data_IF_721035533388
#
_entry.id   IF_721035533388
#
_cell.length_a   1.000
_cell.length_b   1.000
_cell.length_c   1.000
_cell.angle_alpha   90.00
_cell.angle_beta   90.00
_cell.angle_gamma   90.00
#
_symmetry.space_group_name_H-M   'P 1'
#
loop_
_entity.id
_entity.type
_entity.pdbx_description
1 polymer ?
#
# COMPACT_ATOMS: atom_id res chain seq x y z
N UNK A 1 -3.44 -3.47 16.92
CA UNK A 1 -2.80 -2.49 16.01
C UNK A 1 -2.28 -1.54 16.80
N UNK A 2 -1.04 -1.35 16.60
CA UNK A 2 -0.21 -0.44 17.44
C UNK A 2 -0.76 1.11 17.71
N UNK A 3 -0.86 1.80 16.56
CA UNK A 3 -1.76 3.15 16.86
C UNK A 3 -2.85 2.88 17.46
N UNK A 4 -3.50 1.81 17.64
CA UNK A 4 -5.12 1.89 18.58
C UNK A 4 -4.63 0.88 19.62
N UNK A 5 -3.77 0.75 19.96
CA UNK A 5 -3.21 -0.05 21.28
C UNK A 5 -4.08 -1.44 21.43
N UNK A 6 -4.38 -2.12 22.56
CA UNK A 6 -4.66 -3.44 23.10
C UNK A 6 -6.40 -3.57 22.82
N UNK A 7 -6.78 -2.36 22.72
CA UNK A 7 -8.34 -2.69 22.57
C UNK A 7 -8.43 -3.42 20.92
N UNK A 8 -8.06 -3.28 19.69
CA UNK A 8 -8.19 -3.49 18.44
C UNK A 8 -6.81 -5.03 18.56
N UNK A 9 -7.07 -5.94 18.68
CA UNK A 9 -6.38 -7.60 18.71
C UNK A 9 -5.79 -7.70 17.43
N UNK A 10 -4.46 -7.85 17.19
CA UNK A 10 -3.89 -8.48 15.74
C UNK A 10 -2.89 -9.34 15.93
N UNK A 11 -2.99 -10.51 15.63
CA UNK A 11 -1.66 -11.67 15.32
C UNK A 11 -0.96 -11.03 15.16
N UNK A 12 0.52 -11.83 16.14
CA UNK A 12 1.79 -11.39 15.59
C UNK A 12 2.31 -12.36 14.23
N UNK A 13 1.54 -13.03 14.16
CA UNK A 13 2.01 -14.23 12.29
C UNK A 13 2.25 -13.26 11.48
N UNK A 14 1.31 -11.92 11.50
CA UNK A 14 1.54 -11.01 10.55
C UNK A 14 3.19 -10.98 9.89
N UNK A 15 4.04 -10.42 11.21
CA UNK A 15 5.45 -11.26 10.93
C UNK A 15 5.75 -11.92 9.88
N UNK A 16 5.55 -13.48 10.06
CA UNK A 16 5.94 -14.38 9.08
C UNK A 16 5.14 -14.01 7.61
N UNK A 17 3.90 -13.22 7.42
CA UNK A 17 3.83 -13.16 5.80
C UNK A 17 4.67 -12.01 5.33
N UNK A 18 4.99 -10.72 6.44
CA UNK A 18 5.96 -9.78 5.70
C UNK A 18 7.23 -10.46 5.36
N UNK A 19 7.65 -11.41 6.23
CA UNK A 19 9.14 -12.14 5.95
C UNK A 19 9.18 -12.98 4.79
N UNK A 20 8.30 -13.50 4.66
CA UNK A 20 8.02 -14.31 3.50
C UNK A 20 7.78 -13.34 2.26
N UNK A 21 7.21 -12.21 2.22
CA UNK A 21 6.77 -11.40 1.15
C UNK A 21 8.03 -10.75 0.68
N UNK A 22 8.57 -10.55 1.74
CA UNK A 22 9.98 -9.31 1.21
C UNK A 22 10.99 -10.31 0.83
N UNK A 23 11.11 -11.49 0.94
CA UNK A 23 11.74 -12.89 0.56
C UNK A 23 11.20 -13.18 -1.04
N UNK A 24 10.29 -13.25 -0.74
CA UNK A 24 9.76 -13.11 -2.67
C UNK A 24 9.85 -12.29 -3.12
N UNK A 25 9.37 -11.17 -2.76
CA UNK A 25 9.29 -9.66 -3.91
C UNK A 25 11.16 -8.93 -3.92
N UNK A 26 11.37 -9.68 -3.10
CA UNK A 26 12.80 -9.29 -3.19
C UNK A 26 14.36 -10.08 -3.99
N UNK A 27 13.32 -11.79 -4.39
CA UNK A 27 14.05 -12.59 -4.97
C UNK A 27 13.61 -12.19 -6.67
N UNK A 28 12.53 -11.47 -6.84
CA UNK A 28 12.26 -10.65 -7.89
C UNK A 28 12.13 -9.29 -8.42
N UNK A 29 12.89 -8.13 -7.51
CA UNK A 29 12.93 -7.38 -7.58
C UNK A 29 13.94 -7.07 -6.45
N UNK A 30 15.21 -7.23 -6.38
CA UNK A 30 16.28 -7.69 -5.68
C UNK A 30 16.64 -6.01 -5.40
N UNK A 31 16.73 -5.00 -6.35
CA UNK A 31 16.94 -3.33 -6.51
C UNK A 31 16.24 -2.37 -5.85
N UNK A 32 14.99 -3.08 -5.42
CA UNK A 32 13.72 -2.10 -4.59
C UNK A 32 12.58 -2.69 -3.47
N UNK A 33 13.49 -3.75 -2.89
CA UNK A 33 13.13 -4.64 -1.48
C UNK A 33 14.44 -4.87 -0.47
N UNK A 34 14.62 -4.22 0.61
CA UNK A 34 15.30 -4.46 1.47
C UNK A 34 15.95 -6.04 1.65
N UNK A 35 16.76 -6.43 1.70
CA UNK A 35 17.59 -8.26 2.15
C UNK A 35 17.04 -7.99 3.27
N UNK A 36 16.24 -9.69 3.25
CA UNK A 36 16.01 -9.93 4.94
C UNK A 36 17.15 -10.78 5.54
N UNK A 37 17.87 -10.53 6.33
CA UNK A 37 18.86 -10.74 6.82
C UNK A 37 18.26 -11.93 7.80
N UNK A 38 17.23 -11.63 8.27
CA UNK A 38 17.35 -13.31 9.54
C UNK A 38 15.34 -12.88 9.52
N UNK A 39 14.59 -14.16 10.28
CA UNK A 39 13.14 -14.09 10.70
C UNK A 39 13.15 -14.82 11.74
N UNK A 40 12.71 -14.49 12.77
CA UNK A 40 12.31 -15.25 14.07
C UNK A 40 10.48 -15.27 14.35
N UNK A 41 9.90 -16.44 13.83
CA UNK A 41 8.53 -16.49 14.24
C UNK A 41 8.37 -16.51 15.40
N UNK A 42 8.66 -17.23 16.62
CA UNK A 42 8.81 -17.17 18.10
C UNK A 42 8.25 -16.24 18.65
N UNK A 43 9.68 -15.24 18.17
CA UNK A 43 9.76 -13.52 18.33
C UNK A 43 8.70 -12.90 17.29
N UNK A 44 8.57 -12.88 16.21
CA UNK A 44 7.75 -12.32 14.99
C UNK A 44 8.68 -10.98 15.08
N UNK A 45 10.40 -11.39 14.25
CA UNK A 45 10.98 -10.48 14.62
C UNK A 45 11.68 -10.61 13.57
N UNK A 46 11.94 -9.44 11.92
CA UNK A 46 12.46 -9.67 11.37
C UNK A 46 13.56 -8.80 11.21
N UNK A 47 14.68 -9.29 11.29
CA UNK A 47 16.15 -8.69 10.54
C UNK A 47 16.41 -8.37 9.37
N UNK A 48 16.52 -7.10 8.63
CA UNK A 48 16.99 -6.66 7.31
C UNK A 48 17.42 -5.39 7.27
N UNK A 49 17.95 -5.03 5.86
CA UNK A 49 19.32 -4.35 5.19
C UNK A 49 18.38 -2.91 6.39
N UNK A 50 19.02 -1.73 7.10
CA UNK A 50 18.99 -0.36 7.39
C UNK A 50 19.30 0.43 5.78
N UNK A 51 17.74 1.31 5.64
CA UNK A 51 17.89 1.78 4.69
C UNK A 51 18.67 2.90 5.59
N UNK A 52 19.72 3.07 4.99
CA UNK A 52 20.89 4.77 5.67
C UNK A 52 20.05 5.64 4.99
N UNK A 53 20.32 6.62 6.22
CA UNK A 53 20.61 8.35 5.57
C UNK A 53 21.02 8.10 3.86
N UNK A 54 20.46 8.91 3.11
CA UNK A 54 19.47 10.13 2.89
C UNK A 54 18.12 9.39 3.20
N UNK A 55 17.98 7.85 3.18
CA UNK A 55 16.17 7.32 2.72
C UNK A 55 15.87 7.90 3.72
N UNK A 56 14.45 8.66 3.50
CA UNK A 56 13.04 9.15 4.07
C UNK A 56 11.89 8.48 3.19
N UNK A 57 10.70 7.97 3.93
CA UNK A 57 8.94 7.55 3.61
C UNK A 57 8.91 9.11 2.50
N UNK A 58 8.16 8.22 1.16
CA UNK A 58 8.32 9.27 0.12
C UNK A 58 7.38 10.15 -0.01
N UNK A 59 6.36 9.83 1.27
CA UNK A 59 5.10 10.33 1.78
C UNK A 59 5.83 11.53 2.06
N UNK A 60 6.92 11.91 2.89
CA UNK A 60 7.92 13.11 3.86
C UNK A 60 8.13 13.92 2.26
N UNK A 61 8.55 13.12 1.55
CA UNK A 61 9.11 13.91 0.47
C UNK A 61 8.29 14.47 -0.49
N UNK A 62 7.22 13.99 -0.44
CA UNK A 62 5.88 14.48 -1.09
C UNK A 62 5.55 15.65 -0.81
N UNK A 63 5.34 15.22 0.29
CA UNK A 63 4.95 16.70 1.09
C UNK A 63 5.99 17.88 1.66
N UNK A 64 7.18 17.48 1.44
CA UNK A 64 8.06 18.73 1.16
C UNK A 64 8.84 19.07 -0.37
N UNK A 65 7.88 18.41 -1.02
CA UNK A 65 7.65 19.00 -2.67
C UNK A 65 9.09 18.66 -3.37
N UNK A 66 9.62 18.13 -2.82
CA UNK A 66 10.92 17.06 -3.44
C UNK A 66 10.89 15.95 -4.62
N UNK A 67 11.49 16.33 -5.63
CA UNK A 67 11.01 15.60 -7.03
C UNK A 67 11.95 14.13 -6.79
N UNK A 68 11.52 12.90 -7.29
CA UNK A 68 12.34 12.11 -7.42
C UNK A 68 12.54 11.12 -8.82
N UNK A 69 13.17 11.64 -9.68
CA UNK A 69 13.21 11.20 -11.11
C UNK A 69 13.05 9.94 -11.41
N UNK A 70 13.45 9.14 -10.61
CA UNK A 70 13.09 7.60 -10.72
C UNK A 70 12.30 6.72 -10.17
N UNK A 71 11.63 7.70 -9.46
CA UNK A 71 10.36 6.83 -8.95
C UNK A 71 9.04 6.36 -9.46
N UNK A 72 9.03 6.84 -10.81
CA UNK A 72 8.32 6.23 -11.79
C UNK A 72 8.68 5.00 -12.38
N UNK A 73 10.00 5.08 -12.84
CA UNK A 73 10.73 3.90 -13.60
C UNK A 73 10.88 2.48 -12.67
N UNK A 74 10.80 3.22 -11.04
CA UNK A 74 11.70 2.02 -10.21
C UNK A 74 10.16 1.16 -9.54
N UNK A 75 9.18 2.38 -9.63
CA UNK A 75 7.99 1.30 -9.18
C UNK A 75 6.96 1.15 -10.14
N UNK A 76 7.34 1.34 -11.29
CA UNK A 76 6.94 0.21 -12.29
C UNK A 76 7.48 -1.18 -12.56
N UNK A 77 8.55 -1.06 -12.80
CA UNK A 77 9.73 -1.94 -12.35
C UNK A 77 9.44 -3.13 -11.49
N UNK A 78 9.22 -2.56 -9.96
CA UNK A 78 8.77 -2.91 -8.72
C UNK A 78 7.20 -3.90 -9.22
N UNK A 79 6.34 -3.34 -9.50
CA UNK A 79 5.34 -3.52 -9.83
C UNK A 79 4.97 -4.76 -10.61
N UNK A 80 5.34 -4.48 -11.98
CA UNK A 80 5.73 -5.10 -12.90
C UNK A 80 6.27 -6.79 -12.82
N UNK A 81 7.05 -6.61 -12.01
CA UNK A 81 7.89 -7.82 -11.93
C UNK A 81 7.15 -8.72 -10.44
N UNK A 82 7.01 -8.10 -9.28
CA UNK A 82 6.11 -8.98 -8.63
C UNK A 82 4.69 -9.37 -8.99
N UNK A 83 4.15 -8.32 -9.51
CA UNK A 83 2.74 -8.67 -9.84
C UNK A 83 2.93 -10.00 -10.69
N UNK A 84 3.55 -10.00 -11.98
CA UNK A 84 3.82 -10.62 -13.31
C UNK A 84 4.14 -12.19 -12.70
N UNK A 85 5.47 -12.03 -12.22
CA UNK A 85 5.96 -13.11 -11.53
C UNK A 85 4.73 -14.28 -10.56
N UNK A 86 4.45 -13.78 -10.04
CA UNK A 86 3.44 -14.41 -8.95
C UNK A 86 2.27 -14.46 -9.72
N UNK A 87 1.83 -14.43 -10.54
CA UNK A 87 0.23 -14.64 -11.31
C UNK A 87 0.45 -15.98 -11.93
N UNK A 88 -1.04 -16.35 -12.45
CA UNK A 88 -0.91 -17.45 -13.79
C UNK A 88 -0.36 -17.27 -15.22
N UNK A 89 -0.07 -16.04 -15.12
CA UNK A 89 0.73 -15.62 -16.28
C UNK A 89 1.99 -16.52 -16.40
N UNK A 90 3.02 -16.47 -15.73
CA UNK A 90 3.82 -17.34 -15.10
C UNK A 90 3.60 -18.34 -14.22
N UNK A 91 3.10 -18.25 -13.36
CA UNK A 91 3.14 -19.51 -12.25
C UNK A 91 2.19 -20.86 -12.85
N UNK A 92 2.78 -22.19 -12.72
CA UNK A 92 1.55 -23.29 -12.99
C UNK A 92 0.40 -23.29 -11.90
N UNK A 93 -0.79 -23.59 -11.99
CA UNK A 93 -1.57 -23.94 -11.34
C UNK A 93 -1.66 -24.30 -10.18
N UNK A 94 -0.59 -25.52 -9.90
CA UNK A 94 0.01 -25.91 -8.69
C UNK A 94 0.64 -25.01 -7.78
N UNK A 95 1.51 -24.82 -8.03
CA UNK A 95 2.51 -23.54 -7.43
C UNK A 95 1.52 -22.49 -6.91
N UNK A 96 0.21 -21.83 -7.86
CA UNK A 96 0.21 -20.87 -7.52
C UNK A 96 -1.27 -21.32 -6.34
N UNK A 97 -2.09 -22.19 -6.35
CA UNK A 97 -2.79 -22.73 -5.32
C UNK A 97 -2.28 -23.40 -4.25
N UNK A 98 -0.97 -24.04 -4.11
CA UNK A 98 -0.17 -23.95 -3.02
C UNK A 98 0.26 -22.52 -2.32
N UNK A 99 0.64 -21.78 -3.28
CA UNK A 99 1.20 -20.13 -2.66
C UNK A 99 -0.51 -19.02 -1.87
N UNK A 100 -1.32 -19.82 -2.47
CA UNK A 100 -2.43 -19.05 -1.82
C UNK A 100 -3.08 -19.95 -0.81
N UNK A 101 -2.85 -20.73 -0.05
CA UNK A 101 -3.03 -21.74 0.13
C UNK A 101 -2.33 -21.56 2.00
N UNK A 102 -0.79 -20.59 1.87
CA UNK A 102 -0.15 -20.50 2.84
C UNK A 102 -0.65 -19.08 2.64
N UNK A 103 -0.87 -18.28 1.89
CA UNK A 103 -1.37 -16.99 2.43
C UNK A 103 -2.69 -16.69 2.84
N UNK A 104 -3.35 -17.65 2.77
CA UNK A 104 -4.49 -17.53 3.39
C UNK A 104 -4.48 -17.42 4.95
N UNK A 105 -3.19 -17.94 5.48
CA UNK A 105 -3.04 -17.53 7.21
C UNK A 105 -2.93 -15.77 7.22
N UNK A 106 -3.20 -15.32 6.62
CA UNK A 106 -3.10 -14.04 6.87
C UNK A 106 -4.04 -13.01 7.05
N UNK A 107 -5.60 -13.62 7.25
CA UNK A 107 -6.74 -13.84 7.46
C UNK A 107 -6.69 -12.29 8.10
N UNK A 108 -6.39 -12.05 8.74
CA UNK A 108 -6.82 -11.26 10.23
C UNK A 108 -6.72 -9.40 9.19
N UNK A 109 -5.31 -9.45 8.90
CA UNK A 109 -4.81 -8.20 7.78
C UNK A 109 -5.88 -8.34 6.34
N UNK A 110 -5.94 -9.17 5.97
CA UNK A 110 -7.07 -9.06 5.08
C UNK A 110 -8.35 -8.29 5.68
N UNK A 111 -8.87 -9.05 6.53
CA UNK A 111 -10.15 -8.92 7.46
C UNK A 111 -10.41 -6.97 7.96
N UNK A 112 -8.80 -6.85 8.42
CA UNK A 112 -8.80 -5.30 8.74
C UNK A 112 -9.08 -4.36 7.44
N UNK A 113 -8.52 -4.65 6.31
CA UNK A 113 -8.55 -4.15 5.21
C UNK A 113 -9.86 -4.27 4.34
N UNK A 114 -10.46 -5.12 5.00
CA UNK A 114 -11.88 -5.31 4.59
C UNK A 114 -12.98 -4.36 5.21
N UNK A 115 -12.48 -4.34 6.02
CA UNK A 115 -13.44 -3.61 6.88
C UNK A 115 -12.83 -1.93 6.74
N UNK A 116 -11.86 -1.35 6.57
CA UNK A 116 -11.18 0.12 6.72
C UNK A 116 -11.35 0.85 5.41
N UNK A 117 -11.17 0.17 4.30
CA UNK A 117 -11.41 0.56 2.94
C UNK A 117 -12.56 0.04 2.38
N UNK A 118 -13.23 -1.08 2.46
CA UNK A 118 -14.35 -1.46 1.86
C UNK A 118 -15.50 -1.53 2.87
N UNK A 119 -15.58 -1.08 3.64
CA UNK A 119 -17.24 -0.79 4.49
C UNK A 119 -17.10 0.22 5.64
N UNK A 120 -16.32 0.40 6.07
CA UNK A 120 -16.31 1.80 7.64
C UNK A 120 -16.63 2.93 6.82
N UNK A 121 -15.79 3.33 5.38
CA UNK A 121 -16.44 4.55 5.09
C UNK A 121 -17.71 4.81 4.79
N UNK A 122 -18.24 3.59 4.28
CA UNK A 122 -19.63 3.62 3.62
C UNK A 122 -20.83 3.22 4.64
N UNK A 123 -20.58 3.59 6.20
CA UNK A 123 -21.38 3.46 7.00
C UNK A 123 -21.36 4.53 7.99
N UNK A 124 -22.52 4.48 9.01
CA UNK A 124 -21.75 4.84 10.29
C UNK A 124 -20.74 3.74 11.35
N UNK A 125 -20.07 4.66 11.43
CA UNK A 125 -18.98 3.62 12.35
C UNK A 125 -18.28 4.52 13.30
N UNK A 126 -18.14 4.07 14.74
CA UNK A 126 -17.21 5.18 15.67
C UNK A 126 -15.27 5.20 14.97
N UNK A 127 -14.83 4.05 14.32
CA UNK A 127 -13.81 4.11 14.04
C UNK A 127 -13.35 5.59 13.18
N UNK A 128 -14.89 6.43 12.05
CA UNK A 128 -14.53 7.07 11.20
C UNK A 128 -14.23 8.38 11.69
N UNK A 129 -13.18 9.14 11.11
CA UNK A 129 -12.75 10.46 11.28
C UNK A 129 -12.72 11.28 10.14
N UNK A 130 -12.85 12.71 9.90
CA UNK A 130 -13.00 13.80 9.16
C UNK A 130 -12.42 15.19 10.18
N UNK A 131 -12.41 16.10 9.34
CA UNK A 131 -12.09 17.20 9.26
C UNK A 131 -13.81 17.83 9.72
N UNK A 132 -14.20 17.65 10.97
CA UNK A 132 -15.18 17.96 11.29
C UNK A 132 -15.33 19.98 11.53
N UNK A 133 -16.27 20.55 11.29
CA UNK A 133 -17.47 20.31 10.82
C UNK A 133 -17.43 20.37 9.10
N UNK A 134 -16.19 21.22 8.68
CA UNK A 134 -16.18 21.01 7.63
C UNK A 134 -16.56 19.93 6.17
N UNK A 135 -16.07 19.02 6.84
CA UNK A 135 -16.49 17.82 5.90
C UNK A 135 -17.53 16.66 6.43
N UNK A 136 -19.02 17.10 7.19
CA UNK A 136 -19.70 16.73 7.71
C UNK A 136 -20.87 16.11 6.79
N UNK A 137 -21.11 17.04 5.64
CA UNK A 137 -21.89 16.93 4.56
C UNK A 137 -21.26 15.69 3.59
N UNK A 138 -19.85 16.09 3.28
CA UNK A 138 -19.51 15.03 2.16
C UNK A 138 -19.13 13.62 2.79
N UNK A 139 -18.96 13.62 4.22
CA UNK A 139 -19.25 12.34 5.18
C UNK A 139 -20.54 11.94 4.57
N UNK A 140 -21.34 12.41 4.84
CA UNK A 140 -23.03 12.09 5.11
C UNK A 140 -23.08 11.44 3.46
N UNK A 141 -22.68 12.28 2.04
CA UNK A 141 -23.00 11.95 0.80
C UNK A 141 -22.15 10.78 0.86
N UNK A 142 -21.19 10.58 0.99
CA UNK A 142 -20.34 9.10 0.44
C UNK A 142 -21.15 7.69 0.88
N UNK A 143 -21.67 8.16 2.69
CA UNK A 143 -22.86 6.91 2.86
C UNK A 143 -24.02 7.02 2.50
N UNK A 144 -24.45 7.81 2.04
CA UNK A 144 -25.67 7.89 0.91
C UNK A 144 -25.53 7.15 0.01
N UNK A 145 -24.61 7.44 -1.14
CA UNK A 145 -24.39 7.05 -2.41
C UNK A 145 -24.66 5.84 -2.55
N UNK A 146 -25.95 5.35 -3.01
CA UNK A 146 -25.68 3.97 -3.93
C UNK A 146 -25.40 3.57 -4.74
N UNK A 147 -24.86 4.27 -5.12
CA UNK A 147 -24.31 3.90 -6.59
C UNK A 147 -22.27 3.70 -6.20
N UNK A 148 -22.08 4.30 -5.67
CA UNK A 148 -21.07 4.22 -5.05
C UNK A 148 -20.51 2.66 -3.59
N UNK A 149 -21.75 2.70 -3.33
CA UNK A 149 -21.80 1.61 -2.33
C UNK A 149 -21.62 0.30 -3.28
N UNK A 150 -22.52 0.17 -4.64
CA UNK A 150 -22.53 -0.87 -5.73
C UNK A 150 -20.80 -1.48 -6.16
N UNK A 151 -20.45 -0.12 -6.16
CA UNK A 151 -18.70 -0.39 -6.91
C UNK A 151 -17.60 -1.23 -5.96
N UNK A 152 -18.29 -0.11 -4.62
CA UNK A 152 -16.52 -0.72 -3.83
C UNK A 152 -17.98 -2.00 -3.06
N UNK A 153 -19.22 -2.79 -3.37
CA UNK A 153 -19.01 -3.79 -3.14
C UNK A 153 -18.22 -4.82 -4.06
N UNK A 154 -18.71 -4.73 -5.22
CA UNK A 154 -17.84 -5.27 -6.48
C UNK A 154 -16.57 -5.22 -5.92
N UNK A 155 -15.54 -3.99 -5.94
CA UNK A 155 -14.16 -4.07 -5.51
C UNK A 155 -13.90 -4.88 -4.26
N UNK A 156 -14.82 -4.76 -3.24
CA UNK A 156 -14.95 -5.83 -2.07
C UNK A 156 -14.78 -7.33 -2.13
N UNK A 157 -16.07 -7.37 -3.00
CA UNK A 157 -15.65 -9.32 -4.18
C UNK A 157 -14.71 -9.33 -4.26
N UNK A 158 -14.06 -8.96 -5.30
CA UNK A 158 -13.20 -8.80 -5.99
C UNK A 158 -11.44 -9.13 -5.18
N UNK A 159 -11.84 -7.94 -4.07
CA UNK A 159 -10.76 -8.30 -3.07
C UNK A 159 -10.95 -9.41 -2.39
N UNK A 160 -11.76 -10.11 -1.83
CA UNK A 160 -12.05 -11.29 -0.97
C UNK A 160 -11.59 -12.68 -1.71
N UNK A 161 -12.00 -12.46 -2.78
CA UNK A 161 -12.66 -13.88 -3.94
C UNK A 161 -11.21 -14.39 -4.56
N UNK A 162 -10.91 -12.98 -5.55
CA UNK A 162 -9.91 -13.49 -6.40
C UNK A 162 -8.25 -13.41 -5.99
N UNK A 163 -7.75 -14.61 -6.34
CA UNK A 163 -6.51 -14.74 -5.60
C UNK A 163 -5.63 -14.75 -7.06
N UNK A 164 -5.36 -13.38 -7.96
CA UNK A 164 -4.60 -13.01 -9.35
C UNK A 164 -2.99 -13.17 -9.28
N UNK A 165 -2.83 -12.17 -8.18
CA UNK A 165 -0.97 -12.24 -7.71
C UNK A 165 -0.65 -12.54 -6.35
N UNK A 166 0.23 -12.62 -5.88
CA UNK A 166 0.89 -12.09 -4.24
C UNK A 166 1.17 -10.82 -4.22
N UNK A 167 0.27 -9.77 -4.07
CA UNK A 167 0.21 -8.30 -3.63
C UNK A 167 1.15 -8.31 -2.20
N UNK A 168 1.01 -6.93 -2.26
CA UNK A 168 1.74 -6.19 -0.68
C UNK A 168 0.53 -6.10 -0.08
N UNK A 169 -0.36 -5.51 -0.59
CA UNK A 169 -2.04 -5.07 -0.04
C UNK A 169 -1.54 -4.21 1.04
N UNK A 170 -0.94 -2.84 1.30
CA UNK A 170 -0.51 -1.97 1.28
C UNK A 170 -0.10 -1.37 0.92
N UNK A 171 0.21 -0.99 -0.28
CA UNK A 171 1.07 -0.47 -0.97
C UNK A 171 1.04 1.57 -1.38
N UNK A 172 0.96 2.15 -0.12
CA UNK A 172 0.57 3.30 -0.41
C UNK A 172 2.13 3.73 -0.14
N UNK A 173 2.08 5.39 -0.35
CA UNK A 173 3.20 6.48 -0.43
C UNK A 173 4.16 5.97 1.17
N UNK A 174 3.63 5.57 2.11
CA UNK A 174 4.21 5.37 3.27
C UNK A 174 4.81 4.05 3.40
N UNK A 175 4.61 3.48 2.30
CA UNK A 175 5.42 1.80 2.11
C UNK A 175 6.75 1.78 1.05
N UNK A 176 6.99 2.96 1.23
CA UNK A 176 8.01 3.30 -0.04
C UNK A 176 9.34 4.42 0.40
N UNK A 177 10.29 4.03 0.81
CA UNK A 177 11.81 4.35 1.30
C UNK A 177 11.90 5.30 -0.12
N UNK A 178 12.97 6.39 -0.13
CA UNK A 178 13.39 6.97 -1.25
C UNK A 178 14.57 7.93 -1.02
N UNK A 179 15.35 7.97 -2.12
CA UNK A 179 16.31 9.31 -2.25
C UNK A 179 16.52 10.03 -3.90
N UNK A 180 16.88 10.44 -4.33
CA UNK A 180 17.09 10.62 -5.66
C UNK A 180 17.66 9.98 -6.36
N UNK A 181 17.98 8.82 -6.13
CA UNK A 181 18.71 7.58 -7.06
C UNK A 181 18.00 6.25 -6.13
N UNK A 182 17.66 5.63 -5.37
CA UNK A 182 17.42 4.72 -4.66
C UNK A 182 15.30 4.72 -4.27
N UNK A 183 14.91 3.86 -4.43
CA UNK A 183 13.61 3.17 -4.07
C UNK A 183 13.11 2.37 -3.45
N UNK A 184 12.85 1.76 -2.41
CA UNK A 184 12.66 0.85 -1.44
C UNK A 184 11.41 0.43 -1.59
N UNK A 185 10.55 -0.25 -1.29
CA UNK A 185 9.42 -1.32 -1.02
C UNK A 185 9.47 -1.98 0.68
N UNK A 186 9.09 -1.71 1.14
CA UNK A 186 9.00 -1.78 2.26
C UNK A 186 7.55 -2.10 3.03
N UNK A 187 7.47 -2.83 4.74
CA UNK A 187 6.24 -3.19 5.08
C UNK A 187 5.22 -4.34 4.41
N UNK A 188 5.40 -5.50 3.82
CA UNK A 188 4.00 -6.10 2.78
C UNK A 188 3.76 -7.51 4.01
N UNK A 189 3.29 -6.59 5.07
CA UNK A 189 2.50 -7.12 5.99
C UNK A 189 1.06 -7.39 5.67
N UNK A 190 0.45 -6.95 4.87
CA UNK A 190 -0.61 -7.00 4.34
C UNK A 190 -0.44 -8.48 2.89
N UNK A 191 0.89 -8.76 2.77
CA UNK A 191 0.11 -9.76 1.86
C UNK A 191 0.19 -10.65 1.38
N UNK A 192 -0.99 -10.81 0.69
CA UNK A 192 -1.66 -12.33 -0.04
C UNK A 192 -1.75 -12.41 -1.15
N UNK A 193 -2.70 -13.26 -1.52
CA UNK A 193 -3.04 -13.70 -3.06
C UNK A 193 -4.24 -13.06 -3.46
N UNK A 194 -4.28 -11.40 -3.83
CA UNK A 194 -5.52 -10.91 -4.55
C UNK A 194 -5.36 -10.19 -5.79
N UNK A 195 -6.22 -9.40 -6.15
CA UNK A 195 -6.53 -8.39 -7.32
C UNK A 195 -5.31 -7.58 -7.48
N UNK A 196 -4.26 -7.52 -8.65
CA UNK A 196 -3.25 -6.99 -8.90
C UNK A 196 -3.50 -5.32 -9.13
N UNK A 197 -4.63 -4.60 -9.23
CA UNK A 197 -5.62 -3.61 -9.10
C UNK A 197 -5.44 -2.85 -7.63
N UNK A 198 -5.35 -3.29 -6.94
CA UNK A 198 -5.62 -3.26 -5.57
C UNK A 198 -3.81 -2.20 -4.82
N UNK A 199 -2.68 -2.98 -5.59
CA UNK A 199 -1.20 -2.22 -5.36
C UNK A 199 -1.18 -1.09 -5.75
N UNK A 200 -1.42 -1.08 -7.31
CA UNK A 200 -1.80 -0.37 -8.03
C UNK A 200 -2.15 1.07 -7.66
N UNK A 201 -3.67 0.91 -7.37
CA UNK A 201 -4.61 1.82 -6.89
C UNK A 201 -4.00 2.37 -5.85
N UNK A 202 -3.65 1.56 -4.63
CA UNK A 202 -3.21 2.22 -3.34
C UNK A 202 -2.02 3.23 -4.13
N UNK A 203 -0.75 2.61 -4.30
CA UNK A 203 0.06 3.71 -4.82
C UNK A 203 -0.34 4.67 -5.75
N UNK A 204 -1.02 4.43 -6.84
CA UNK A 204 -1.53 6.03 -7.79
C UNK A 204 -2.88 6.93 -6.94
N UNK A 205 -3.92 6.14 -5.78
CA UNK A 205 -4.35 6.71 -5.04
C UNK A 205 -3.83 7.88 -4.08
N UNK A 206 -2.87 7.27 -3.55
CA UNK A 206 -1.75 7.70 -2.94
C UNK A 206 -1.04 9.12 -3.10
N UNK A 207 -0.80 9.01 -4.71
CA UNK A 207 -0.02 10.20 -5.98
C UNK A 207 -1.27 11.19 -5.86
N UNK A 208 -2.20 10.61 -5.98
CA UNK A 208 -3.38 11.87 -6.28
C UNK A 208 -3.71 12.52 -4.76
N UNK A 209 -3.60 11.54 -3.89
CA UNK A 209 -4.08 12.58 -2.41
C UNK A 209 -2.59 13.50 -2.16
N UNK A 210 -1.83 12.87 -2.82
CA UNK A 210 -0.74 14.03 -2.42
C UNK A 210 -0.48 15.46 -3.45
N UNK A 211 -1.06 15.29 -4.53
CA UNK A 211 -1.30 16.03 -5.40
C UNK A 211 -2.33 17.25 -4.67
N UNK A 212 -3.70 16.62 -4.69
CA UNK A 212 -4.52 17.48 -3.94
C UNK A 212 -4.04 18.39 -2.51
N UNK A 213 -3.05 17.60 -1.85
CA UNK A 213 -2.82 18.03 -0.86
C UNK A 213 -1.40 19.32 -0.85
N UNK A 214 -0.93 19.57 -2.35
CA UNK A 214 -0.05 20.66 -2.18
C UNK A 214 -0.01 21.82 -2.12
N UNK A 215 -1.41 22.39 -2.46
CA UNK A 215 -2.11 23.45 -2.28
C UNK A 215 -2.53 23.90 -0.62
N UNK A 216 -2.17 22.86 0.24
CA UNK A 216 -2.25 23.29 1.87
C UNK A 216 -0.91 23.35 2.33
N UNK A 217 0.38 23.15 1.60
CA UNK A 217 1.35 23.44 1.95
C UNK A 217 1.86 24.30 1.06
N UNK A 218 1.43 25.32 0.38
CA UNK A 218 2.17 26.20 -0.13
C UNK A 218 2.73 27.22 0.55
N UNK A 219 4.28 27.30 0.56
CA UNK A 219 4.50 28.38 1.33
C UNK A 219 4.90 29.93 0.32
N UNK A 220 5.16 30.81 1.19
CA UNK A 220 5.52 32.19 0.41
C UNK A 220 6.74 32.27 -0.29
N UNK A 221 7.45 30.66 -0.43
CA UNK A 221 8.51 30.88 -1.26
C UNK A 221 9.09 29.71 -2.40
N UNK A 222 8.30 28.60 -2.28
CA UNK A 222 7.65 27.79 -3.17
C UNK A 222 6.42 27.81 -4.17
N UNK A 223 7.05 28.47 -4.87
CA UNK A 223 6.07 28.84 -5.98
C UNK A 223 5.64 27.53 -6.19
N UNK A 224 5.59 26.07 -6.42
CA UNK A 224 4.99 25.09 -7.02
C UNK A 224 4.60 24.96 -8.25
N UNK A 225 4.09 26.60 -8.96
CA UNK A 225 3.78 26.44 -10.20
C UNK A 225 4.54 26.42 -11.76
N UNK A 226 6.10 26.23 -11.10
CA UNK A 226 6.57 25.51 -12.30
C UNK A 226 6.40 24.52 -12.71
N UNK A 227 6.22 23.05 -12.32
CA UNK A 227 5.89 22.26 -12.83
C UNK A 227 4.17 21.55 -13.64
N UNK A 228 3.45 23.16 -13.19
CA UNK A 228 2.24 23.00 -14.08
C UNK A 228 2.49 24.45 -15.65
N UNK A 229 3.47 24.75 -15.59
CA UNK A 229 3.53 25.40 -16.92
C UNK A 229 4.09 25.44 -18.42
N UNK A 230 4.57 23.83 -17.78
CA UNK A 230 5.79 23.27 -19.19
C UNK A 230 4.91 22.49 -19.47
N UNK A 231 3.63 22.39 -19.45
CA UNK A 231 2.56 21.51 -20.12
C UNK A 231 1.81 22.25 -21.60
N UNK A 232 2.08 23.15 -21.74
CA UNK A 232 1.63 24.15 -22.72
C UNK A 232 2.23 24.60 -23.97
N UNK A 233 2.67 23.44 -24.55
CA UNK A 233 3.33 23.72 -25.48
C UNK A 233 3.01 22.27 -26.74
#
# INVERSE_FOLDING_TARGET
MRCIGESWPMTKERAYFEAVALKQHGGLCPEHVPEVYHFDRTMSLIGMRYLEPPHIILRKGLIAGIEYPLLAEHMSEYMAKTLFCTSLLYRSTTEHKRAVVEFCGNVELCRLTEQVVFSDPYKVSEYNHWTSPYLDRDAETIREDYLLKIEVAELKSKFCERAQALIHGDLHTSSVMVTPDSTQVIDPEFAFYGPMGFDIGAFIGNLILAFFAQDGHAGQGNDRKESTRERKE
#
